data_IF_141076809544
#
_entry.id   IF_141076809544
#
_cell.length_a   1.000
_cell.length_b   1.000
_cell.length_c   1.000
_cell.angle_alpha   90.00
_cell.angle_beta   90.00
_cell.angle_gamma   90.00
#
_symmetry.space_group_name_H-M   'P 1'
#
loop_
_entity.id
_entity.type
_entity.pdbx_description
1 polymer ?
#
# COMPACT_ATOMS: atom_id res chain seq x y z
N UNK A 1 13.24 7.06 -8.33
CA UNK A 1 12.25 7.95 -7.84
C UNK A 1 11.89 6.99 -6.40
N UNK A 2 11.99 7.92 -4.57
CA UNK A 2 12.07 7.35 -3.38
C UNK A 2 10.01 7.29 -3.72
N UNK A 3 9.65 6.08 -2.54
CA UNK A 3 8.03 6.90 -2.37
C UNK A 3 8.15 8.01 -1.35
N UNK A 4 6.62 8.95 -1.52
CA UNK A 4 6.33 9.64 -0.84
C UNK A 4 4.72 9.50 -0.34
N UNK A 5 3.97 10.19 0.53
CA UNK A 5 3.15 9.74 0.92
C UNK A 5 1.59 10.68 -0.27
N UNK A 6 1.30 9.72 -0.25
CA UNK A 6 0.20 9.50 -1.48
C UNK A 6 -0.06 8.79 -2.66
N UNK A 7 1.80 7.82 -2.51
CA UNK A 7 1.41 6.97 -3.60
C UNK A 7 0.48 6.00 -3.51
N UNK A 8 0.36 5.11 -4.62
CA UNK A 8 -0.77 3.83 -4.69
C UNK A 8 0.50 2.91 -4.81
N UNK A 9 1.07 2.06 -3.39
CA UNK A 9 1.16 0.63 -3.41
C UNK A 9 0.37 -0.49 -3.70
N UNK A 10 0.92 -1.65 -4.16
CA UNK A 10 -0.04 -2.78 -4.65
C UNK A 10 0.99 -4.32 -4.12
N UNK A 11 -0.14 -5.27 -3.79
CA UNK A 11 0.36 -6.51 -3.17
C UNK A 11 0.09 -7.33 -4.54
N UNK A 12 0.32 -8.65 -4.60
CA UNK A 12 0.51 -9.19 -5.61
C UNK A 12 1.19 -9.26 -7.11
N UNK A 13 1.80 -9.62 -7.29
CA UNK A 13 2.85 -10.18 -8.19
C UNK A 13 2.76 -11.93 -9.07
N UNK A 14 2.16 -11.77 -9.90
CA UNK A 14 2.57 -10.72 -11.27
C UNK A 14 1.06 -10.19 -11.28
N UNK A 15 0.20 -10.27 -10.70
CA UNK A 15 -1.19 -9.64 -10.89
C UNK A 15 -1.27 -9.44 -9.20
N UNK A 16 -1.57 -8.02 -9.24
CA UNK A 16 -1.83 -7.22 -8.52
C UNK A 16 -3.51 -7.87 -8.10
N UNK A 17 -3.60 -7.89 -6.14
CA UNK A 17 -5.06 -8.48 -5.57
C UNK A 17 -5.42 -7.51 -4.69
N UNK A 18 -4.53 -6.29 -4.06
CA UNK A 18 -4.45 -5.61 -3.09
C UNK A 18 -3.79 -3.96 -3.08
N UNK A 19 -4.80 -3.30 -3.06
CA UNK A 19 -3.81 -1.80 -3.22
C UNK A 19 -3.91 -1.02 -1.83
N UNK A 20 -3.17 -0.25 -1.32
CA UNK A 20 -2.92 1.16 -0.21
C UNK A 20 -2.44 2.21 -0.84
N UNK A 21 -2.05 3.68 0.44
CA UNK A 21 -1.42 4.50 -0.05
C UNK A 21 -0.77 4.52 1.18
N UNK A 22 0.86 4.94 0.24
CA UNK A 22 2.19 5.39 0.73
C UNK A 22 1.26 6.40 1.85
N UNK A 23 1.86 6.25 3.03
CA UNK A 23 1.55 7.61 3.87
C UNK A 23 2.79 8.15 5.00
N UNK A 24 4.01 7.83 4.41
CA UNK A 24 5.15 8.16 4.85
C UNK A 24 5.81 6.94 6.49
N UNK A 25 6.74 7.14 6.08
CA UNK A 25 7.33 6.47 7.37
C UNK A 25 7.47 4.58 7.78
N UNK A 26 7.40 4.31 6.11
CA UNK A 26 7.71 2.70 5.96
C UNK A 26 5.88 2.36 6.37
N UNK A 27 5.12 3.17 6.26
CA UNK A 27 3.48 3.06 6.45
C UNK A 27 2.85 3.37 5.00
N UNK A 28 1.99 2.23 4.96
CA UNK A 28 0.75 2.40 4.13
C UNK A 28 -0.85 2.16 4.83
N UNK A 29 -1.50 2.92 4.73
CA UNK A 29 -3.11 3.17 5.29
C UNK A 29 -3.48 2.39 3.87
N UNK A 30 -4.41 0.85 4.17
CA UNK A 30 -5.44 0.65 3.41
C UNK A 30 -6.59 -0.38 3.84
N UNK A 31 -7.60 -0.76 2.88
CA UNK A 31 -8.80 -1.37 3.99
C UNK A 31 -8.30 -3.07 3.82
N UNK A 32 -7.91 -3.82 4.92
CA UNK A 32 -7.36 -5.00 5.14
C UNK A 32 -7.86 -6.49 4.47
N UNK A 33 -9.54 -6.22 4.21
CA UNK A 33 -10.27 -7.22 4.08
C UNK A 33 -11.88 -7.00 4.79
N UNK A 34 -12.84 -7.61 4.15
CA UNK A 34 -14.22 -7.23 4.61
C UNK A 34 -14.29 -7.73 6.16
N UNK A 35 -14.83 -7.00 7.39
CA UNK A 35 -15.00 -6.45 8.46
C UNK A 35 -13.94 -6.11 8.96
N UNK A 36 -12.79 -5.50 8.33
CA UNK A 36 -12.02 -4.63 8.86
C UNK A 36 -12.11 -3.23 8.79
N UNK A 37 -11.74 -2.00 9.87
CA UNK A 37 -11.83 -0.75 9.21
C UNK A 37 -10.66 -0.79 8.80
N UNK A 38 -10.21 0.51 7.97
CA UNK A 38 -9.01 1.21 7.63
C UNK A 38 -8.68 1.00 8.52
N UNK A 39 -7.02 0.74 8.17
CA UNK A 39 -5.89 0.94 9.13
C UNK A 39 -4.22 1.06 8.54
N UNK A 40 -3.16 1.48 9.41
CA UNK A 40 -2.05 1.02 8.62
C UNK A 40 -1.16 0.24 9.11
N UNK A 41 -0.29 -0.56 7.72
CA UNK A 41 0.45 -1.56 8.01
C UNK A 41 1.62 -1.08 7.84
N UNK A 42 2.77 -1.96 7.89
CA UNK A 42 4.14 -1.73 7.15
C UNK A 42 3.96 -2.14 5.72
N UNK A 43 4.75 -0.92 5.07
CA UNK A 43 5.03 -1.07 3.95
C UNK A 43 6.17 -2.51 3.51
N UNK A 44 6.25 -3.07 3.91
CA UNK A 44 7.24 -4.43 3.90
C UNK A 44 6.18 -5.58 3.33
N UNK A 45 6.39 -5.95 2.33
CA UNK A 45 5.49 -7.08 1.35
C UNK A 45 4.73 -6.28 0.81
N UNK A 46 4.69 -4.52 0.37
CA UNK A 46 4.15 -4.63 -0.98
C UNK A 46 5.30 -4.37 -2.04
N UNK A 47 4.73 -4.68 -3.39
CA UNK A 47 5.71 -5.08 -4.51
C UNK A 47 6.25 -3.85 -4.93
N UNK A 48 5.02 -3.14 -5.45
CA UNK A 48 5.86 -1.96 -6.34
C UNK A 48 4.47 -0.85 -6.21
N UNK A 49 4.92 0.35 -6.67
CA UNK A 49 4.58 1.29 -6.61
C UNK A 49 3.90 2.42 -7.64
N UNK A 50 3.09 3.26 -7.81
CA UNK A 50 2.59 4.18 -9.23
C UNK A 50 2.34 5.20 -8.24
N UNK A 51 2.92 6.50 -8.44
CA UNK A 51 2.60 7.98 -8.65
C UNK A 51 1.67 8.30 -9.70
N UNK A 52 0.27 8.86 -9.31
CA UNK A 52 -0.46 9.58 -10.35
C UNK A 52 -0.05 11.14 -10.82
#
# INVERSE_FOLDING_TARGET
NALVPGDLVFKGYPVSYHVGMYAGGGQVIHAPHTGAVVSFQSLMGWQYAVRL
#
